data_IF_818964831497
#
_entry.id   IF_818964831497
#
_cell.length_a   1.000
_cell.length_b   1.000
_cell.length_c   1.000
_cell.angle_alpha   90.00
_cell.angle_beta   90.00
_cell.angle_gamma   90.00
#
_symmetry.space_group_name_H-M   'P 1'
#
loop_
_entity.id
_entity.type
_entity.pdbx_description
1 polymer ?
#
# COMPACT_ATOMS: atom_id res chain seq x y z
N UNK A 1 44.47 72.95 4.45
CA UNK A 1 43.48 72.27 5.54
C UNK A 1 43.40 71.00 4.69
N UNK A 2 44.52 70.45 4.02
CA UNK A 2 44.07 68.95 2.82
C UNK A 2 44.37 67.81 3.21
N UNK A 3 45.88 68.25 3.59
CA UNK A 3 46.90 66.38 3.69
C UNK A 3 45.95 65.65 5.10
N UNK A 4 45.07 66.00 5.52
CA UNK A 4 43.75 65.21 6.75
C UNK A 4 43.25 64.28 6.01
N UNK A 5 42.49 64.69 4.90
CA UNK A 5 41.25 63.85 4.61
C UNK A 5 42.28 62.63 3.74
N UNK A 6 43.19 62.75 3.12
CA UNK A 6 43.86 61.82 2.11
C UNK A 6 44.47 60.78 2.69
N UNK A 7 45.12 60.99 4.13
CA UNK A 7 45.33 60.16 4.93
C UNK A 7 44.28 59.17 5.66
N UNK A 8 43.36 59.47 5.81
CA UNK A 8 41.80 59.06 6.42
C UNK A 8 40.81 58.30 4.95
N UNK A 9 41.50 58.31 3.73
CA UNK A 9 40.74 57.54 2.59
C UNK A 9 41.64 56.07 2.51
N UNK A 10 43.31 56.15 2.35
CA UNK A 10 44.05 55.11 2.54
C UNK A 10 44.09 54.47 3.50
N UNK A 11 43.74 54.85 4.88
CA UNK A 11 44.00 54.40 6.31
C UNK A 11 42.47 52.88 6.22
N UNK A 12 41.51 54.09 5.23
CA UNK A 12 40.04 53.52 5.05
C UNK A 12 39.90 52.26 4.24
N UNK A 13 40.96 52.19 2.94
CA UNK A 13 41.08 51.27 2.13
C UNK A 13 41.73 50.33 2.56
N UNK A 14 42.95 50.54 3.39
CA UNK A 14 43.98 49.59 3.60
C UNK A 14 42.76 48.33 5.17
N UNK A 15 42.09 49.37 5.95
CA UNK A 15 41.57 48.44 6.51
C UNK A 15 40.60 47.50 5.87
N UNK A 16 39.92 48.22 4.61
CA UNK A 16 39.12 47.51 3.90
C UNK A 16 39.55 45.84 3.67
N UNK A 17 41.02 46.05 2.54
CA UNK A 17 41.75 45.23 2.51
C UNK A 17 41.96 43.58 3.05
N UNK A 18 42.47 44.72 4.27
CA UNK A 18 42.49 44.27 5.48
C UNK A 18 41.42 42.99 6.00
N UNK A 19 39.83 43.53 6.00
CA UNK A 19 39.20 42.86 5.96
C UNK A 19 38.29 41.79 5.67
N UNK A 20 39.24 42.13 3.91
CA UNK A 20 39.13 40.67 2.98
C UNK A 20 40.14 39.71 2.92
N UNK A 21 41.63 40.07 3.33
CA UNK A 21 43.11 38.97 3.28
C UNK A 21 42.68 38.32 4.19
N UNK A 22 41.47 37.98 5.46
CA UNK A 22 41.35 37.00 6.55
C UNK A 22 40.40 36.03 5.87
N UNK A 23 39.72 36.58 5.09
CA UNK A 23 38.57 34.86 4.59
C UNK A 23 39.14 34.05 3.38
N UNK A 24 39.62 33.02 4.51
CA UNK A 24 39.98 32.06 3.92
C UNK A 24 38.32 30.97 2.69
N UNK A 25 38.61 30.78 2.06
CA UNK A 25 37.74 29.70 1.57
C UNK A 25 36.97 28.89 2.31
N UNK A 26 35.67 29.42 2.22
CA UNK A 26 35.14 28.99 3.07
C UNK A 26 35.03 27.21 2.83
N UNK A 27 35.93 25.86 3.46
CA UNK A 27 35.93 25.13 3.27
C UNK A 27 34.84 24.33 3.90
N UNK A 28 33.95 23.45 3.13
CA UNK A 28 32.92 23.27 3.41
C UNK A 28 33.07 21.64 4.69
N UNK A 29 32.84 22.03 6.04
CA UNK A 29 33.10 20.71 6.72
C UNK A 29 32.92 19.45 6.01
N UNK A 30 34.03 18.13 5.47
CA UNK A 30 33.65 17.04 5.09
C UNK A 30 32.18 16.52 5.65
N UNK A 31 31.83 15.84 4.49
CA UNK A 31 29.80 15.22 4.84
C UNK A 31 29.13 16.36 4.70
N UNK A 32 29.26 17.62 5.34
CA UNK A 32 28.08 18.47 5.17
C UNK A 32 26.82 18.37 4.02
N UNK A 33 27.34 17.69 2.68
CA UNK A 33 25.98 17.10 1.93
C UNK A 33 25.41 16.34 2.11
N UNK A 34 26.17 15.15 2.79
CA UNK A 34 25.22 13.82 3.08
C UNK A 34 24.48 14.51 4.42
N UNK A 35 24.97 15.36 5.41
CA UNK A 35 23.67 16.04 6.13
C UNK A 35 22.26 16.47 5.82
N UNK A 36 23.14 17.51 5.05
CA UNK A 36 22.08 18.58 4.39
C UNK A 36 20.92 17.30 3.01
N UNK A 37 21.43 16.47 2.78
CA UNK A 37 20.27 15.80 1.96
C UNK A 37 19.74 15.32 2.57
N UNK A 38 20.25 14.04 4.00
CA UNK A 38 19.71 13.17 5.34
C UNK A 38 18.18 14.29 6.35
N UNK A 39 18.90 15.36 6.11
CA UNK A 39 17.43 16.77 6.71
C UNK A 39 16.34 16.86 5.71
N UNK A 40 17.10 17.19 4.24
CA UNK A 40 15.56 17.33 3.34
C UNK A 40 14.89 16.11 2.96
N UNK A 41 15.81 15.22 3.17
CA UNK A 41 14.81 13.51 3.25
C UNK A 41 14.20 13.25 4.42
N UNK A 42 14.51 13.58 5.47
CA UNK A 42 13.22 13.72 6.83
C UNK A 42 12.06 14.55 6.65
N UNK A 43 12.67 15.78 5.96
CA UNK A 43 11.60 16.79 5.80
C UNK A 43 10.25 16.82 4.88
N UNK A 44 10.68 16.04 3.68
CA UNK A 44 10.16 15.61 2.72
C UNK A 44 9.51 14.42 3.03
N UNK A 45 10.49 13.41 3.72
CA UNK A 45 9.59 12.16 4.09
C UNK A 45 8.30 12.47 4.95
N UNK A 46 6.98 12.38 4.73
CA UNK A 46 6.14 12.30 6.00
C UNK A 46 6.18 11.86 7.09
N UNK A 47 6.68 12.42 7.91
CA UNK A 47 7.15 11.93 9.51
C UNK A 47 5.99 10.86 9.82
N UNK A 48 5.95 9.61 9.17
CA UNK A 48 5.02 8.81 9.43
C UNK A 48 5.98 7.97 10.24
N UNK A 49 5.46 8.58 11.32
CA UNK A 49 6.06 8.05 12.39
C UNK A 49 5.43 6.54 13.10
N UNK A 50 5.95 5.76 13.55
CA UNK A 50 5.33 4.16 14.45
C UNK A 50 3.77 4.72 14.86
N UNK A 51 3.11 5.28 14.68
CA UNK A 51 1.71 5.41 14.47
C UNK A 51 0.71 6.13 13.54
N UNK A 52 1.93 5.57 12.16
CA UNK A 52 0.68 6.57 11.13
C UNK A 52 -0.39 5.11 10.61
N UNK A 53 0.45 3.96 11.25
CA UNK A 53 -0.15 2.68 11.02
C UNK A 53 -1.81 2.64 11.97
N UNK A 54 -1.75 3.52 13.22
CA UNK A 54 -2.71 3.91 13.87
C UNK A 54 -3.62 4.71 13.35
N UNK A 55 -3.70 5.78 12.40
CA UNK A 55 -4.08 6.75 12.12
C UNK A 55 -4.75 6.59 10.67
N UNK A 56 -3.74 5.28 10.23
CA UNK A 56 -4.78 4.51 9.03
C UNK A 56 -5.36 3.34 9.12
N UNK A 57 -5.47 3.03 10.73
CA UNK A 57 -6.15 1.92 10.93
C UNK A 57 -8.35 2.33 10.57
N UNK A 58 -8.27 3.10 10.91
CA UNK A 58 -10.11 3.49 10.43
C UNK A 58 -10.28 3.21 9.20
N UNK A 59 -9.51 3.60 8.34
CA UNK A 59 -9.42 3.25 6.66
C UNK A 59 -9.36 1.90 6.80
N UNK A 60 -8.22 1.26 7.10
CA UNK A 60 -7.79 -0.48 6.97
C UNK A 60 -9.17 -0.57 7.50
N UNK A 61 -10.03 -0.90 8.40
CA UNK A 61 -11.22 -1.61 9.50
C UNK A 61 -12.01 -1.03 8.14
N UNK A 62 -12.73 -0.45 7.92
CA UNK A 62 -13.62 0.25 6.83
C UNK A 62 -13.28 -0.74 5.50
N UNK A 63 -12.61 -0.63 4.97
CA UNK A 63 -12.11 -1.94 4.09
C UNK A 63 -12.12 -3.33 4.10
N UNK A 64 -11.38 -3.88 5.46
CA UNK A 64 -11.74 -5.31 5.79
C UNK A 64 -13.17 -5.28 6.49
N UNK A 65 -14.08 -4.58 6.69
CA UNK A 65 -15.46 -4.83 6.96
C UNK A 65 -16.37 -4.73 5.61
N UNK A 66 -15.60 -4.25 4.19
CA UNK A 66 -16.08 -4.32 3.12
C UNK A 66 -15.73 -5.57 2.64
N UNK A 67 -14.72 -6.19 2.82
CA UNK A 67 -14.00 -6.99 1.84
C UNK A 67 -14.85 -8.78 2.59
N UNK A 68 -15.31 -8.41 3.58
CA UNK A 68 -15.50 -9.57 4.57
C UNK A 68 -17.14 -9.60 4.01
N UNK A 69 -18.25 -8.58 4.28
CA UNK A 69 -19.46 -8.26 3.84
C UNK A 69 -19.33 -9.30 2.33
N UNK A 70 -18.71 -8.37 1.25
CA UNK A 70 -18.32 -8.67 0.05
C UNK A 70 -18.27 -10.48 -0.08
N UNK A 71 -17.26 -10.99 0.66
CA UNK A 71 -16.87 -12.58 0.63
C UNK A 71 -18.15 -13.26 1.57
N UNK A 72 -18.66 -12.70 2.79
CA UNK A 72 -20.03 -13.38 2.89
C UNK A 72 -21.34 -13.63 1.98
N UNK A 73 -21.62 -11.86 1.49
CA UNK A 73 -22.73 -12.28 0.30
C UNK A 73 -22.73 -12.96 -1.05
N UNK A 74 -20.87 -13.29 -1.36
CA UNK A 74 -20.31 -14.49 -2.22
C UNK A 74 -20.58 -15.91 -1.93
N UNK A 75 -20.38 -15.68 -0.36
CA UNK A 75 -20.45 -16.99 -0.14
C UNK A 75 -22.05 -17.80 -0.21
N UNK A 76 -22.98 -16.85 0.23
CA UNK A 76 -24.69 -17.35 0.47
C UNK A 76 -25.20 -17.44 -0.54
N UNK A 77 -24.44 -16.42 -2.30
CA UNK A 77 -24.93 -16.03 -3.62
C UNK A 77 -24.97 -17.87 -3.86
N UNK A 78 -23.56 -18.18 -4.05
CA UNK A 78 -22.68 -19.12 -4.33
C UNK A 78 -23.89 -20.75 -3.68
N UNK A 79 -23.61 -21.05 -2.65
CA UNK A 79 -25.13 -21.60 -1.77
C UNK A 79 -26.51 -21.94 -2.38
N UNK A 80 -26.69 -20.29 -2.28
CA UNK A 80 -28.68 -21.11 -2.74
C UNK A 80 -28.82 -20.50 -3.88
N UNK A 81 -27.44 -21.22 -4.86
CA UNK A 81 -27.16 -21.44 -6.11
C UNK A 81 -27.21 -22.88 -6.11
N UNK A 82 -26.33 -23.62 -5.16
CA UNK A 82 -26.71 -24.97 -5.27
C UNK A 82 -27.79 -25.75 -5.17
N UNK A 83 -28.86 -24.70 -4.25
CA UNK A 83 -30.07 -25.61 -3.90
C UNK A 83 -30.14 -25.91 -5.06
N UNK A 84 -31.13 -25.49 -6.28
CA UNK A 84 -31.01 -25.94 -7.63
C UNK A 84 -30.58 -27.05 -8.53
N UNK A 85 -29.16 -27.67 -7.32
CA UNK A 85 -28.86 -29.11 -8.03
C UNK A 85 -29.42 -29.99 -7.26
N UNK A 86 -29.91 -29.90 -6.41
CA UNK A 86 -30.80 -30.96 -5.12
C UNK A 86 -31.84 -31.67 -6.11
N UNK A 87 -32.55 -30.81 -6.59
CA UNK A 87 -33.64 -31.30 -7.20
C UNK A 87 -33.59 -32.26 -8.65
N UNK A 88 -32.03 -32.41 -9.44
CA UNK A 88 -31.65 -32.91 -10.34
C UNK A 88 -31.06 -34.26 -9.86
N UNK A 89 -30.82 -34.40 -8.49
CA UNK A 89 -30.61 -35.95 -7.69
C UNK A 89 -31.48 -36.54 -7.38
N UNK A 90 -32.31 -35.72 -6.72
CA UNK A 90 -33.31 -36.43 -6.28
C UNK A 90 -34.50 -36.81 -7.69
N UNK A 91 -34.34 -36.58 -8.66
CA UNK A 91 -35.08 -36.92 -9.65
C UNK A 91 -34.52 -37.96 -11.02
N UNK A 92 -33.02 -37.65 -10.49
CA UNK A 92 -32.39 -39.08 -10.79
C UNK A 92 -32.25 -40.30 -9.71
N UNK A 93 -32.14 -40.08 -9.18
CA UNK A 93 -32.39 -41.43 -8.08
C UNK A 93 -33.49 -41.83 -8.22
N UNK A 94 -34.86 -40.95 -8.24
CA UNK A 94 -36.02 -41.53 -8.54
C UNK A 94 -36.29 -42.79 -9.67
N UNK A 95 -35.62 -41.77 -10.49
CA UNK A 95 -34.99 -42.47 -12.05
C UNK A 95 -34.79 -43.47 -12.13
N UNK A 96 -33.20 -43.85 -11.52
CA UNK A 96 -32.88 -45.03 -11.15
C UNK A 96 -33.46 -45.98 -10.41
N UNK A 97 -34.34 -45.75 -9.77
CA UNK A 97 -34.86 -46.71 -8.52
C UNK A 97 -36.05 -47.47 -9.10
N UNK A 98 -36.84 -46.79 -10.24
CA UNK A 98 -37.71 -47.00 -11.39
C UNK A 98 -37.62 -48.39 -12.18
N UNK A 99 -35.61 -48.04 -12.92
CA UNK A 99 -35.40 -48.51 -13.52
C UNK A 99 -34.61 -49.65 -13.07
N UNK A 100 -34.54 -50.34 -12.06
CA UNK A 100 -33.86 -51.20 -11.23
C UNK A 100 -35.25 -51.93 -10.45
N UNK A 101 -36.25 -51.23 -9.91
CA UNK A 101 -37.04 -52.07 -10.03
C UNK A 101 -38.37 -52.98 -10.78
N UNK A 102 -38.25 -52.56 -11.75
CA UNK A 102 -38.84 -53.11 -13.45
C UNK A 102 -38.14 -54.66 -12.97
N UNK A 103 -39.29 -55.58 -12.61
CA UNK A 103 -38.99 -56.92 -12.63
C UNK A 103 -38.64 -57.27 -14.25
N UNK A 104 -37.35 -57.85 -14.16
CA UNK A 104 -36.44 -58.62 -15.21
C UNK A 104 -37.50 -59.31 -15.64
N UNK A 105 -38.08 -59.11 -16.75
CA UNK A 105 -39.67 -60.15 -17.24
C UNK A 105 -39.06 -60.95 -18.44
N UNK A 106 -38.25 -61.61 -17.73
CA UNK A 106 -37.97 -63.11 -18.71
C UNK A 106 -38.59 -64.16 -18.66
N UNK A 107 -39.52 -64.22 -17.99
CA UNK A 107 -41.06 -65.35 -18.05
C UNK A 107 -41.13 -65.71 -19.16
N UNK A 108 -41.12 -65.29 -20.59
CA UNK A 108 -40.82 -66.06 -21.81
C UNK A 108 -40.07 -66.80 -21.90
N UNK A 109 -38.82 -67.24 -21.13
CA UNK A 109 -38.11 -68.27 -21.72
C UNK A 109 -37.97 -69.42 -20.64
N UNK A 110 -38.91 -69.59 -19.83
CA UNK A 110 -39.43 -70.37 -18.93
C UNK A 110 -40.64 -72.09 -19.42
N UNK A 111 -40.82 -71.35 -21.14
CA UNK A 111 -41.88 -72.37 -20.98
C UNK A 111 -41.17 -72.74 -22.97
N UNK A 112 -40.68 -73.47 -22.34
CA UNK A 112 -40.49 -74.53 -23.73
C UNK A 112 -39.86 -76.12 -22.88
#
# INVERSE_FOLDING_TARGET
>A
MSMKNENNIENKISQALNSIEGIESAEVKPFFYTRLQAKMENEIAPSYGRFSILANLKLSLAMLAVIMVFNLTSLVFLTSSQDTSSTATSALDEFSEEYFSSPNNYDYLNEY
#
